data_IF_107070902602
#
_entry.id   IF_107070902602
#
_cell.length_a   1.000
_cell.length_b   1.000
_cell.length_c   1.000
_cell.angle_alpha   90.00
_cell.angle_beta   90.00
_cell.angle_gamma   90.00
#
_symmetry.space_group_name_H-M   'P 1'
#
loop_
_entity.id
_entity.type
_entity.pdbx_description
1 polymer ?
#
# COMPACT_ATOMS: atom_id res chain seq x y z
N UNK A 1 2.52 4.49 6.83
CA UNK A 1 2.65 3.39 5.59
C UNK A 1 1.71 3.70 4.61
N UNK A 2 2.55 3.78 3.35
CA UNK A 2 1.80 4.52 2.28
C UNK A 2 1.57 3.06 1.47
N UNK A 3 0.52 2.79 0.78
CA UNK A 3 -0.06 1.43 0.03
C UNK A 3 -0.65 2.22 -1.43
N UNK A 4 -0.35 1.67 -2.43
CA UNK A 4 -0.94 1.59 -3.27
C UNK A 4 -1.03 0.09 -4.18
N UNK A 5 -1.97 0.33 -5.39
CA UNK A 5 -2.19 -0.89 -6.32
C UNK A 5 -1.22 -1.21 -6.87
N UNK A 6 -0.02 -2.06 -6.98
CA UNK A 6 0.99 -2.22 -8.46
C UNK A 6 -0.07 -2.62 -9.81
N UNK A 7 0.18 -1.83 -10.55
CA UNK A 7 -0.09 -2.14 -11.91
C UNK A 7 -1.74 -1.88 -12.16
N UNK A 8 -2.91 -1.33 -11.49
CA UNK A 8 -4.21 -0.79 -11.48
C UNK A 8 -4.74 -0.59 -13.28
N UNK A 9 -3.70 0.38 -13.48
CA UNK A 9 -3.92 0.73 -15.09
C UNK A 9 -3.49 -0.39 -16.39
N UNK A 10 -3.33 -1.64 -16.02
CA UNK A 10 -3.52 -2.32 -16.95
C UNK A 10 -5.29 -2.93 -16.54
N UNK A 11 -5.80 -3.30 -15.49
CA UNK A 11 -7.13 -3.60 -15.22
C UNK A 11 -8.01 -3.15 -15.18
N UNK A 12 -7.78 -1.51 -16.00
CA UNK A 12 -8.84 -0.67 -16.77
C UNK A 12 -9.14 -0.69 -18.10
N UNK A 13 -8.14 -1.58 -18.70
CA UNK A 13 -8.15 -2.34 -19.91
C UNK A 13 -9.05 -2.89 -20.04
N UNK A 14 -9.62 -4.06 -19.26
CA UNK A 14 -10.88 -5.09 -19.02
C UNK A 14 -12.09 -4.52 -18.18
N UNK A 15 -11.78 -3.99 -17.14
CA UNK A 15 -13.14 -3.42 -16.11
C UNK A 15 -13.39 -2.15 -16.51
N UNK A 16 -14.86 -2.28 -16.17
CA UNK A 16 -15.38 -0.53 -16.18
C UNK A 16 -14.78 -0.02 -14.66
N UNK A 17 -14.97 1.57 -14.98
CA UNK A 17 -14.72 2.63 -13.77
C UNK A 17 -15.37 2.00 -12.23
N UNK A 18 -16.50 1.42 -12.45
CA UNK A 18 -17.32 1.25 -11.37
C UNK A 18 -17.31 0.12 -11.09
N UNK A 19 -16.68 -0.79 -11.47
CA UNK A 19 -16.01 -2.28 -10.74
C UNK A 19 -14.96 -1.98 -10.41
N UNK A 20 -13.72 -1.23 -11.01
CA UNK A 20 -12.94 -0.86 -10.19
C UNK A 20 -12.73 -0.76 -8.87
N UNK A 21 -13.52 0.75 -8.71
CA UNK A 21 -14.25 1.16 -7.67
C UNK A 21 -14.57 0.19 -6.84
N UNK A 22 -15.38 -0.72 -7.05
CA UNK A 22 -15.90 -1.55 -5.78
C UNK A 22 -14.77 -2.57 -5.49
N UNK A 23 -13.86 -2.71 -6.21
CA UNK A 23 -12.51 -3.91 -6.09
C UNK A 23 -11.65 -2.76 -4.74
N UNK A 24 -11.45 -1.78 -5.53
CA UNK A 24 -11.05 -0.72 -4.64
C UNK A 24 -11.74 -0.66 -3.14
N UNK A 25 -13.22 -0.49 -3.07
CA UNK A 25 -13.56 -0.08 -1.90
C UNK A 25 -13.56 -2.01 -0.60
N UNK A 26 -13.79 -2.89 -1.72
CA UNK A 26 -12.88 -4.03 -0.85
C UNK A 26 -12.00 -4.26 -0.34
N UNK A 27 -10.53 -4.03 -1.30
CA UNK A 27 -9.88 -3.96 -0.88
C UNK A 27 -9.17 -2.84 0.81
N UNK A 28 -10.24 -1.89 0.32
CA UNK A 28 -10.27 -0.67 1.73
C UNK A 28 -10.52 -1.15 2.70
N UNK A 29 -11.96 -1.96 2.89
CA UNK A 29 -12.44 -2.78 4.31
C UNK A 29 -11.51 -3.90 4.46
N UNK A 30 -11.22 -4.64 3.62
CA UNK A 30 -10.30 -5.76 3.85
C UNK A 30 -9.00 -5.28 4.74
N UNK A 31 -8.18 -4.14 4.22
CA UNK A 31 -7.07 -3.23 4.57
C UNK A 31 -7.31 -2.75 6.51
N UNK A 32 -8.69 -2.12 6.19
CA UNK A 32 -9.29 -1.24 7.17
C UNK A 32 -8.81 -2.27 8.79
N UNK A 33 -9.91 -3.74 8.22
CA UNK A 33 -9.88 -4.35 9.30
C UNK A 33 -8.74 -5.34 9.53
N UNK A 34 -7.82 -5.77 8.96
CA UNK A 34 -6.94 -6.38 9.01
C UNK A 34 -5.71 -5.34 9.81
N UNK A 35 -5.69 -4.28 9.76
CA UNK A 35 -4.81 -3.01 10.52
C UNK A 35 -5.18 -2.40 11.50
N UNK A 36 -6.66 -2.83 11.84
CA UNK A 36 -7.40 -2.36 13.38
C UNK A 36 -7.29 -3.16 14.08
N UNK A 37 -7.33 -5.05 13.75
CA UNK A 37 -7.01 -5.40 14.60
C UNK A 37 -5.07 -5.51 15.58
N UNK A 38 -4.36 -4.76 14.54
CA UNK A 38 -3.31 -4.59 14.97
C UNK A 38 -2.84 -3.22 15.36
N UNK A 39 -4.23 -2.18 15.83
CA UNK A 39 -4.69 -0.90 16.53
C UNK A 39 -4.03 0.39 15.72
N UNK A 40 -3.95 0.22 14.08
CA UNK A 40 -3.61 0.68 13.42
C UNK A 40 -4.60 1.57 12.60
N UNK A 41 -4.58 2.27 12.26
CA UNK A 41 -6.19 3.32 11.14
C UNK A 41 -5.79 3.22 9.80
N UNK A 42 -6.71 2.73 9.07
CA UNK A 42 -6.47 2.76 7.58
C UNK A 42 -7.38 4.01 6.92
N UNK A 43 -7.08 4.86 6.51
CA UNK A 43 -7.17 6.14 5.00
C UNK A 43 -7.28 5.91 4.07
N UNK A 44 -8.79 6.00 3.04
CA UNK A 44 -8.18 5.79 1.67
C UNK A 44 -8.34 7.45 0.96
N UNK A 45 -7.24 7.51 0.12
CA UNK A 45 -6.59 8.60 -0.32
C UNK A 45 -7.15 9.42 -1.45
N UNK A 46 -8.02 8.38 -2.34
CA UNK A 46 -8.15 8.50 -3.38
C UNK A 46 -7.38 7.63 -4.62
N UNK A 47 -8.21 7.20 -5.58
CA UNK A 47 -7.90 6.34 -7.15
C UNK A 47 -7.35 5.10 -6.26
N UNK A 48 -6.18 4.51 -6.15
CA UNK A 48 -5.59 3.29 -5.89
C UNK A 48 -4.19 3.24 -4.23
N UNK A 49 -4.75 4.75 -3.64
CA UNK A 49 -3.31 4.84 -2.67
C UNK A 49 -4.24 4.95 -1.36
N UNK A 50 -3.63 4.25 -0.45
CA UNK A 50 -3.96 4.41 0.68
C UNK A 50 -3.32 4.63 2.04
N UNK A 51 -3.56 5.23 3.16
CA UNK A 51 -2.42 6.11 3.89
C UNK A 51 -2.70 4.89 5.49
N UNK A 52 -1.68 3.69 5.93
CA UNK A 52 -2.37 3.51 7.14
C UNK A 52 -1.31 3.96 8.41
N UNK A 53 -1.90 4.83 9.06
CA UNK A 53 -1.01 5.33 10.77
C UNK A 53 -1.06 3.88 11.40
N UNK A 54 0.63 3.76 11.62
CA UNK A 54 0.82 1.84 12.22
C UNK A 54 1.85 2.19 13.26
N UNK A 55 1.89 0.96 14.14
CA UNK A 55 2.58 0.96 14.68
C UNK A 55 3.75 -0.09 14.41
N UNK A 56 4.65 -0.37 15.31
CA UNK A 56 5.36 -1.71 14.86
C UNK A 56 4.71 -3.07 14.46
N UNK A 57 3.47 -3.59 15.27
CA UNK A 57 2.97 -4.66 14.79
C UNK A 57 2.45 -4.84 13.61
N UNK A 58 1.57 -3.51 13.36
CA UNK A 58 1.08 -3.22 11.52
C UNK A 58 2.58 -3.50 10.84
N UNK A 59 3.27 -2.66 11.41
CA UNK A 59 4.30 -2.48 10.47
C UNK A 59 5.17 -3.75 10.32
N UNK A 60 4.99 -4.77 10.79
CA UNK A 60 5.70 -6.40 10.36
C UNK A 60 5.06 -6.79 10.18
N UNK A 61 3.77 -7.09 10.14
CA UNK A 61 2.63 -7.63 9.59
C UNK A 61 2.16 -6.92 8.12
N UNK A 62 2.34 -5.92 7.37
CA UNK A 62 2.38 -5.68 6.08
C UNK A 62 2.58 -6.73 5.36
N UNK A 63 3.69 -7.65 4.88
CA UNK A 63 3.95 -8.72 3.95
C UNK A 63 3.01 -9.33 4.29
N UNK A 64 2.45 -10.12 5.07
CA UNK A 64 1.80 -11.36 5.44
C UNK A 64 0.55 -10.42 4.76
N UNK A 65 -0.11 -9.42 5.01
CA UNK A 65 -0.83 -8.60 4.19
C UNK A 65 -1.36 -8.25 2.28
N UNK A 66 0.28 -8.20 2.05
CA UNK A 66 0.64 -8.49 0.67
C UNK A 66 0.40 -9.48 0.57
N UNK A 67 0.76 -10.89 0.81
CA UNK A 67 0.70 -12.03 0.11
C UNK A 67 -0.74 -12.15 0.38
N UNK A 68 -1.28 -12.31 1.28
CA UNK A 68 -3.32 -12.43 1.20
C UNK A 68 -3.48 -11.91 0.07
N UNK A 69 -3.61 -11.08 0.25
CA UNK A 69 -4.49 -9.99 -1.01
C UNK A 69 -3.84 -10.14 -2.17
N UNK A 70 -2.64 -10.45 -2.44
CA UNK A 70 -1.99 -11.03 -3.89
C UNK A 70 -2.80 -12.76 -4.29
N UNK A 71 -2.43 -13.64 -3.02
CA UNK A 71 -3.37 -14.67 -2.96
C UNK A 71 -4.82 -15.43 -3.36
N UNK A 72 -5.79 -14.01 -2.24
CA UNK A 72 -7.07 -14.23 -2.79
C UNK A 72 -7.19 -13.40 -3.47
N UNK A 73 -6.82 -12.13 -4.08
CA UNK A 73 -7.79 -10.87 -4.77
C UNK A 73 -7.28 -11.05 -5.74
N UNK A 74 -5.92 -11.29 -6.19
CA UNK A 74 -4.65 -11.19 -7.20
C UNK A 74 -4.84 -9.94 -7.59
N UNK A 75 -4.25 -9.17 -6.49
CA UNK A 75 -3.89 -8.03 -6.59
C UNK A 75 -2.43 -7.78 -6.18
N UNK A 76 -1.30 -7.18 -6.47
CA UNK A 76 -0.53 -6.84 -5.89
C UNK A 76 -0.04 -5.46 -5.53
N UNK A 77 0.50 -4.99 -4.26
CA UNK A 77 0.09 -4.44 -3.93
C UNK A 77 1.76 -3.31 -3.34
N UNK A 78 2.32 -2.17 -3.12
CA UNK A 78 3.49 -2.08 -2.95
C UNK A 78 3.30 -1.08 -1.75
N UNK A 79 4.09 -1.40 -0.32
CA UNK A 79 3.91 -0.47 0.75
C UNK A 79 5.43 0.40 0.83
N UNK A 80 4.88 1.68 0.96
CA UNK A 80 6.18 2.51 1.52
C UNK A 80 6.23 2.72 2.88
N UNK A 81 6.91 2.48 3.56
CA UNK A 81 7.26 3.15 5.02
C UNK A 81 8.16 4.32 5.46
N UNK A 82 7.47 5.28 6.02
CA UNK A 82 7.88 5.80 6.87
C UNK A 82 8.08 6.50 8.03
N UNK A 83 9.24 6.45 9.12
CA UNK A 83 9.21 6.79 10.25
C UNK A 83 9.78 8.47 10.46
N UNK A 84 9.05 9.17 11.25
CA UNK A 84 9.45 10.76 11.31
C UNK A 84 9.14 10.93 12.65
N UNK A 85 9.65 12.15 13.06
CA UNK A 85 9.57 13.11 14.17
C UNK A 85 7.71 13.50 14.67
N UNK A 86 7.39 13.90 12.84
CA UNK A 86 6.00 14.09 12.84
C UNK A 86 5.19 13.39 12.06
N UNK A 87 4.00 13.78 11.94
CA UNK A 87 3.22 12.90 10.68
C UNK A 87 3.53 13.48 9.73
N UNK A 88 3.96 14.79 9.18
CA UNK A 88 4.39 15.23 7.95
C UNK A 88 5.56 14.64 7.41
N UNK A 89 6.46 14.57 8.08
CA UNK A 89 8.44 13.82 8.39
C UNK A 89 7.51 12.09 7.61
N UNK A 90 7.17 11.39 8.63
CA UNK A 90 6.47 9.99 8.23
C UNK A 90 6.10 9.90 6.95
N UNK A 91 4.86 10.56 6.43
CA UNK A 91 4.12 10.69 5.46
C UNK A 91 5.18 11.00 3.90
N UNK A 92 6.08 11.99 4.20
CA UNK A 92 6.75 12.09 3.02
C UNK A 92 7.57 11.25 3.05
N UNK A 93 8.66 10.41 4.70
CA UNK A 93 9.51 9.31 3.86
C UNK A 93 9.04 7.92 3.12
N UNK A 94 7.30 8.02 3.51
CA UNK A 94 6.24 6.67 3.49
C UNK A 94 6.28 7.01 2.04
N UNK A 95 5.87 8.28 1.41
CA UNK A 95 5.80 8.40 -0.23
C UNK A 95 7.19 8.37 -0.92
N UNK A 96 8.09 8.67 -0.57
CA UNK A 96 9.66 8.76 -0.93
C UNK A 96 10.30 6.93 -0.90
N UNK A 97 9.62 6.46 -0.11
CA UNK A 97 9.69 5.13 0.09
C UNK A 97 9.26 4.37 -1.20
N UNK A 98 7.83 4.81 -0.97
CA UNK A 98 7.28 4.27 -2.44
C UNK A 98 7.63 4.62 -3.95
N UNK A 99 8.00 6.28 -4.00
CA UNK A 99 8.47 6.12 -5.08
C UNK A 99 9.76 5.68 -5.62
N UNK A 100 10.54 5.06 -4.66
CA UNK A 100 11.93 4.38 -4.50
C UNK A 100 11.41 3.01 -5.18
N UNK A 101 10.73 2.27 -4.70
CA UNK A 101 10.39 1.33 -4.82
C UNK A 101 9.49 1.25 -6.85
N UNK A 102 9.20 2.31 -7.30
CA UNK A 102 8.64 2.51 -8.59
C UNK A 102 9.77 2.87 -9.39
N UNK A 103 10.66 3.53 -9.09
CA UNK A 103 12.30 3.72 -9.70
C UNK A 103 13.18 2.45 -9.94
N UNK A 104 12.78 1.47 -8.87
CA UNK A 104 13.82 0.27 -9.02
C UNK A 104 12.92 -0.68 -10.22
N UNK A 105 11.52 -0.03 -10.22
CA UNK A 105 10.90 -0.97 -11.18
C UNK A 105 11.66 -0.52 -12.76
N UNK A 106 11.31 0.66 -12.93
CA UNK A 106 11.50 1.16 -14.18
C UNK A 106 13.07 1.06 -14.67
N UNK A 107 14.01 0.78 -13.65
CA UNK A 107 15.01 0.36 -14.09
C UNK A 107 15.22 -0.80 -14.31
N UNK A 108 14.14 -1.75 -14.84
CA UNK A 108 14.15 -2.88 -14.75
C UNK A 108 15.16 -3.64 -14.26
N UNK A 109 15.03 -3.41 -12.97
CA UNK A 109 15.35 -4.57 -11.85
C UNK A 109 14.27 -5.31 -10.68
N UNK A 110 14.50 -6.23 -10.34
CA UNK A 110 13.25 -6.83 -9.50
C UNK A 110 13.44 -6.03 -8.41
N UNK A 111 11.65 -5.79 -8.44
CA UNK A 111 11.44 -4.08 -7.00
C UNK A 111 11.35 -5.26 -5.74
N UNK A 112 11.25 -4.78 -4.78
CA UNK A 112 10.78 -5.25 -3.37
C UNK A 112 9.59 -4.37 -3.22
N UNK A 113 8.39 -5.27 -2.50
CA UNK A 113 7.26 -4.81 -2.53
C UNK A 113 6.67 -4.19 -1.19
N UNK A 114 7.69 -4.22 0.06
CA UNK A 114 8.11 -3.27 0.99
C UNK A 114 9.33 -2.45 0.95
N UNK A 115 9.00 -1.17 0.86
CA UNK A 115 10.71 -0.45 1.55
C UNK A 115 10.42 0.43 2.48
N UNK A 116 11.61 0.96 3.09
CA UNK A 116 11.38 1.36 4.50
C UNK A 116 12.38 2.90 4.10
N UNK A 117 12.13 3.97 4.75
CA UNK A 117 13.01 5.06 5.03
C UNK A 117 12.95 5.47 6.47
N UNK A 118 13.56 5.90 7.32
CA UNK A 118 13.66 6.61 8.35
C UNK A 118 14.33 7.62 8.69
N UNK A 119 13.80 8.85 9.40
CA UNK A 119 14.77 9.90 9.74
C UNK A 119 15.71 9.20 10.37
#
# INVERSE_FOLDING_TARGET
MHLDVDDLTSKRKTSSPYEISSIIFELYSKMAKFFLERNSLTFFMGGDNFMVVSNDDAKNSVQNFIDIVKKDDKISLNCGIGNGNSGREAVKLATKSLDTIREIRDSGKEKPEVYELSC
#
